data_IF_840434990060
#
_entry.id   IF_840434990060
#
_cell.length_a   1.000
_cell.length_b   1.000
_cell.length_c   1.000
_cell.angle_alpha   90.00
_cell.angle_beta   90.00
_cell.angle_gamma   90.00
#
_symmetry.space_group_name_H-M   'P 1'
#
loop_
_entity.id
_entity.type
_entity.pdbx_description
1 polymer ?
#
# COMPACT_ATOMS: atom_id res chain seq x y z
N UNK A 1 32.64 15.67 20.23
CA UNK A 1 31.69 15.28 19.01
C UNK A 1 30.59 14.30 19.80
N UNK A 2 29.12 14.72 19.99
CA UNK A 2 28.39 14.18 20.87
C UNK A 2 27.53 13.60 19.54
N UNK A 3 27.56 11.92 19.87
CA UNK A 3 26.39 11.18 18.84
C UNK A 3 25.26 11.30 19.74
N UNK A 4 24.68 11.69 19.18
CA UNK A 4 23.52 11.83 19.53
C UNK A 4 22.64 10.46 19.57
N UNK A 5 22.64 9.92 20.41
CA UNK A 5 21.93 8.51 20.32
C UNK A 5 20.61 8.26 20.76
N UNK A 6 19.70 9.11 20.31
CA UNK A 6 18.40 9.11 20.48
C UNK A 6 17.83 8.44 19.06
N UNK A 7 16.19 7.78 19.47
CA UNK A 7 16.02 7.31 18.12
C UNK A 7 15.73 8.66 17.10
N UNK A 8 15.95 8.19 15.44
CA UNK A 8 15.69 9.38 14.57
C UNK A 8 14.58 9.37 14.58
N UNK A 9 14.62 11.06 14.37
CA UNK A 9 13.22 12.01 14.18
C UNK A 9 12.68 11.50 12.98
N UNK A 10 11.46 11.97 13.05
CA UNK A 10 10.49 12.15 11.71
C UNK A 10 11.16 13.09 10.52
N UNK A 11 11.85 14.22 11.23
CA UNK A 11 12.49 14.82 10.15
C UNK A 11 13.75 14.67 9.96
N UNK A 12 14.37 13.97 10.62
CA UNK A 12 15.89 13.17 10.30
C UNK A 12 15.59 12.00 8.71
N UNK A 13 14.53 11.87 9.48
CA UNK A 13 14.03 10.36 8.78
C UNK A 13 13.26 10.86 6.75
N UNK A 14 13.01 11.97 7.27
CA UNK A 14 12.61 12.41 5.77
C UNK A 14 13.67 13.14 5.09
N UNK A 15 14.67 13.71 5.52
CA UNK A 15 15.52 14.26 5.08
C UNK A 15 16.92 13.09 4.69
N UNK A 16 16.62 12.07 5.03
CA UNK A 16 17.58 10.68 4.69
C UNK A 16 16.88 10.61 3.06
N UNK A 17 15.66 9.61 3.31
CA UNK A 17 14.83 9.18 2.57
C UNK A 17 14.87 10.57 1.07
N UNK A 18 14.65 11.66 1.39
CA UNK A 18 15.24 12.45 0.09
C UNK A 18 16.75 12.72 -0.45
N UNK A 19 17.42 12.32 0.83
CA UNK A 19 19.18 11.85 -0.16
C UNK A 19 18.81 10.29 -0.69
N UNK A 20 18.00 9.29 -0.55
CA UNK A 20 18.22 8.30 -1.39
C UNK A 20 18.35 7.21 -0.09
N UNK A 21 18.84 8.06 0.92
CA UNK A 21 19.57 6.74 2.02
C UNK A 21 18.03 5.68 2.85
N UNK A 22 18.01 4.68 2.40
CA UNK A 22 17.03 3.70 2.98
C UNK A 22 18.12 2.74 3.83
N UNK A 23 17.09 2.41 4.96
CA UNK A 23 17.53 1.26 5.55
C UNK A 23 17.34 0.23 5.30
N UNK A 24 18.00 -1.08 5.75
CA UNK A 24 17.85 -2.56 4.97
C UNK A 24 16.06 -2.85 5.43
N UNK A 25 15.51 -2.21 6.79
CA UNK A 25 14.17 -2.09 7.13
C UNK A 25 13.25 -1.44 5.68
N UNK A 26 13.57 -0.42 5.36
CA UNK A 26 12.90 0.34 4.77
C UNK A 26 12.86 -0.03 3.04
N UNK A 27 13.98 -0.59 2.74
CA UNK A 27 13.84 -1.66 1.66
C UNK A 27 12.99 -2.42 1.02
N UNK A 28 13.25 -3.43 2.72
CA UNK A 28 12.07 -4.60 2.47
C UNK A 28 10.44 -3.75 2.88
N UNK A 29 9.90 -3.42 3.78
CA UNK A 29 8.98 -2.93 4.67
C UNK A 29 8.23 -1.31 3.80
N UNK A 30 8.79 -0.61 3.13
CA UNK A 30 9.09 0.61 2.60
C UNK A 30 8.56 1.91 3.70
N UNK A 31 8.75 2.73 3.08
CA UNK A 31 8.60 4.27 3.82
C UNK A 31 7.52 4.65 3.97
N UNK A 32 7.21 4.80 5.93
CA UNK A 32 5.86 5.46 5.94
C UNK A 32 5.50 5.70 7.80
N UNK A 33 4.92 5.65 8.24
CA UNK A 33 4.69 5.61 9.28
C UNK A 33 4.53 4.52 10.28
N UNK A 34 5.17 3.52 9.54
CA UNK A 34 5.29 2.00 9.89
C UNK A 34 6.51 1.69 9.97
N UNK A 35 7.43 1.56 11.46
CA UNK A 35 9.01 1.61 11.06
C UNK A 35 9.34 0.63 11.86
N UNK A 36 8.08 -0.40 12.34
CA UNK A 36 8.75 -1.78 13.39
C UNK A 36 7.55 -2.47 12.63
N UNK A 37 8.09 -4.17 13.30
CA UNK A 37 7.71 -5.34 12.63
C UNK A 37 6.03 -5.26 13.19
N UNK A 38 4.90 -5.19 12.73
CA UNK A 38 3.87 -5.58 13.33
C UNK A 38 3.37 -6.94 14.01
N UNK A 39 2.76 -7.13 15.00
CA UNK A 39 2.41 -8.69 14.96
C UNK A 39 0.72 -8.23 14.19
N UNK A 40 0.85 -9.58 13.18
CA UNK A 40 -0.26 -9.46 12.80
C UNK A 40 -0.91 -11.10 12.98
N UNK A 41 -1.94 -10.90 13.48
CA UNK A 41 -2.92 -12.12 13.73
C UNK A 41 -3.51 -12.38 12.81
N UNK A 42 -4.46 -13.53 13.15
CA UNK A 42 -5.18 -14.23 12.13
C UNK A 42 -6.35 -12.81 11.53
N UNK A 43 -6.77 -13.29 10.30
CA UNK A 43 -8.02 -12.34 9.40
C UNK A 43 -9.18 -12.14 10.04
N UNK A 44 -9.37 -10.93 10.36
CA UNK A 44 -10.29 -10.76 11.71
C UNK A 44 -11.52 -10.89 10.58
N UNK A 45 -12.51 -11.54 10.06
CA UNK A 45 -13.35 -11.39 8.75
C UNK A 45 -14.15 -9.63 9.29
N UNK A 46 -14.75 -9.28 10.46
CA UNK A 46 -15.75 -8.32 10.51
C UNK A 46 -14.65 -7.07 10.13
N UNK A 47 -13.44 -7.14 10.15
CA UNK A 47 -12.02 -5.82 9.75
C UNK A 47 -12.19 -6.43 7.67
N UNK A 48 -12.36 -7.41 7.55
CA UNK A 48 -11.86 -7.79 6.64
C UNK A 48 -12.99 -7.04 5.33
N UNK A 49 -14.35 -7.46 5.98
CA UNK A 49 -15.61 -6.99 5.51
C UNK A 49 -15.30 -5.42 5.67
N UNK A 50 -15.21 -4.60 6.30
CA UNK A 50 -15.15 -3.20 6.55
C UNK A 50 -13.98 -3.05 5.23
N UNK A 51 -12.73 -3.35 5.11
CA UNK A 51 -11.66 -3.47 4.07
C UNK A 51 -12.14 -3.73 2.64
N UNK A 52 -13.21 -4.38 2.81
CA UNK A 52 -13.73 -5.01 1.39
C UNK A 52 -14.18 -3.30 0.58
N UNK A 53 -15.37 -2.81 2.18
CA UNK A 53 -16.24 -1.58 1.70
C UNK A 53 -14.82 -0.24 1.21
N UNK A 54 -14.02 -0.23 2.48
CA UNK A 54 -12.81 0.60 1.87
C UNK A 54 -12.35 0.45 0.49
N UNK A 55 -12.20 -0.79 0.34
CA UNK A 55 -11.38 -1.25 -1.11
C UNK A 55 -12.20 -0.76 -2.54
N UNK A 56 -13.80 -1.19 -2.48
CA UNK A 56 -14.34 -0.28 -3.33
C UNK A 56 -14.57 0.81 -3.12
N UNK A 57 -14.73 1.98 -2.20
CA UNK A 57 -14.54 3.30 -2.25
C UNK A 57 -13.81 4.09 -2.50
N UNK A 58 -12.16 3.50 -1.93
CA UNK A 58 -10.83 4.03 -2.19
C UNK A 58 -10.20 3.62 -3.15
N UNK A 59 -10.13 2.11 -3.41
CA UNK A 59 -8.97 1.58 -4.47
C UNK A 59 -9.51 0.97 -5.55
N UNK A 60 -10.68 0.98 -5.96
CA UNK A 60 -11.31 0.23 -6.84
C UNK A 60 -11.61 1.11 -7.80
N UNK A 61 -11.37 2.09 -8.10
CA UNK A 61 -11.14 3.32 -9.03
C UNK A 61 -9.81 3.12 -10.30
N UNK A 62 -8.91 2.56 -9.29
CA UNK A 62 -7.45 2.41 -9.87
C UNK A 62 -6.87 1.02 -9.77
N UNK A 63 -8.05 -0.08 -8.89
CA UNK A 63 -7.05 -1.09 -8.63
C UNK A 63 -8.73 -2.21 -8.84
N UNK A 64 -8.03 -3.54 -9.67
CA UNK A 64 -8.77 -4.41 -9.30
C UNK A 64 -8.12 -5.70 -9.04
N UNK A 65 -8.75 -6.73 -8.29
CA UNK A 65 -7.92 -7.76 -7.25
C UNK A 65 -7.21 -8.63 -8.35
N UNK A 66 -7.41 -8.89 -9.76
CA UNK A 66 -6.83 -9.94 -10.38
C UNK A 66 -6.47 -9.45 -11.56
N UNK A 67 -7.16 -8.04 -11.90
CA UNK A 67 -6.50 -7.85 -13.40
C UNK A 67 -6.13 -6.82 -13.06
N UNK A 68 -5.33 -5.55 -14.65
CA UNK A 68 -4.68 -4.68 -14.78
C UNK A 68 -5.36 -3.74 -14.45
N UNK A 69 -5.68 -2.59 -13.92
CA UNK A 69 -6.59 -1.37 -14.19
C UNK A 69 -5.47 -0.11 -14.62
N UNK A 70 -5.51 0.68 -13.84
CA UNK A 70 -4.94 2.05 -13.94
C UNK A 70 -4.00 1.61 -12.91
N UNK A 71 -3.54 0.53 -11.61
CA UNK A 71 -2.48 -0.16 -11.22
C UNK A 71 -2.64 -1.36 -11.15
N UNK A 72 -1.87 -2.30 -10.77
CA UNK A 72 -1.99 -3.42 -10.77
C UNK A 72 -2.18 -4.24 -9.67
N UNK A 73 -3.31 -5.40 -10.20
CA UNK A 73 -3.73 -6.06 -9.42
C UNK A 73 -3.72 -6.83 -7.99
N UNK A 74 -4.72 -6.61 -7.16
CA UNK A 74 -3.96 -6.95 -5.76
C UNK A 74 -4.26 -8.20 -5.51
N UNK A 75 -4.49 -8.83 -5.66
CA UNK A 75 -5.22 -10.29 -5.43
C UNK A 75 -3.92 -11.03 -3.81
N UNK A 76 -2.80 -11.39 -4.61
CA UNK A 76 -1.69 -11.75 -4.21
C UNK A 76 -0.52 -10.74 -3.49
N UNK A 77 -0.94 -9.39 -3.40
CA UNK A 77 0.91 -8.60 -3.05
C UNK A 77 0.65 -8.73 -1.66
N UNK A 78 -0.22 -9.36 -0.89
CA UNK A 78 0.01 -9.68 0.96
C UNK A 78 0.67 -11.02 1.36
N UNK A 79 0.98 -11.78 -0.36
CA UNK A 79 1.71 -12.97 -0.59
C UNK A 79 3.45 -12.50 -0.93
N UNK A 80 3.51 -11.35 -1.46
CA UNK A 80 4.73 -10.61 -2.65
C UNK A 80 5.55 -9.55 -1.46
N UNK A 81 4.76 -8.91 -1.13
CA UNK A 81 4.86 -7.99 0.05
C UNK A 81 4.79 -8.10 1.63
N UNK A 82 5.27 -7.89 2.55
CA UNK A 82 5.32 -7.78 3.81
C UNK A 82 4.11 -6.88 4.50
N UNK A 83 3.06 -7.30 5.46
CA UNK A 83 2.33 -6.61 6.18
C UNK A 83 2.56 -4.75 6.09
N UNK A 84 3.76 -4.37 6.38
CA UNK A 84 4.37 -3.35 7.14
C UNK A 84 4.29 -2.73 5.45
N UNK A 85 4.92 -3.11 4.99
CA UNK A 85 5.11 -2.88 3.11
C UNK A 85 3.70 -2.18 2.41
N UNK A 86 2.79 -2.95 2.94
CA UNK A 86 1.30 -2.87 2.33
C UNK A 86 0.79 -1.67 2.88
N UNK A 87 0.84 -1.60 4.28
CA UNK A 87 0.35 -0.45 5.27
C UNK A 87 0.92 0.85 5.17
N UNK A 88 2.52 0.71 4.85
CA UNK A 88 3.00 2.06 4.16
C UNK A 88 2.80 2.62 2.77
N UNK A 89 2.31 1.41 1.92
CA UNK A 89 2.25 1.93 0.37
C UNK A 89 0.68 2.68 0.48
N UNK A 90 -0.03 2.16 1.07
CA UNK A 90 -1.52 3.27 1.70
C UNK A 90 -1.51 4.16 2.32
N UNK A 91 -0.53 4.36 3.32
CA UNK A 91 -0.69 5.28 4.08
C UNK A 91 0.10 6.47 3.77
N UNK A 92 1.26 6.06 2.74
CA UNK A 92 2.12 7.28 2.17
C UNK A 92 2.75 7.01 0.90
N UNK A 93 2.25 6.84 -0.25
CA UNK A 93 2.07 6.82 -1.71
C UNK A 93 2.92 7.27 -2.50
N UNK A 94 2.73 8.36 -2.13
CA UNK A 94 3.30 9.94 -2.52
C UNK A 94 4.90 9.32 -2.83
N UNK A 95 5.56 8.93 -1.08
CA UNK A 95 7.22 9.27 -0.94
C UNK A 95 7.56 7.51 -1.44
N UNK A 96 6.11 7.01 -1.35
CA UNK A 96 6.46 5.27 -1.69
C UNK A 96 6.87 5.70 -3.38
N UNK A 97 6.54 6.28 -4.01
CA UNK A 97 6.18 6.37 -5.36
C UNK A 97 7.71 7.29 -6.19
N UNK A 98 7.55 8.48 -4.85
CA UNK A 98 8.61 9.45 -5.29
C UNK A 98 10.49 8.87 -5.11
N UNK A 99 10.68 8.00 -3.98
CA UNK A 99 11.41 7.71 -2.84
C UNK A 99 12.16 6.49 -2.65
N UNK A 100 10.92 5.43 -2.84
CA UNK A 100 11.19 4.35 -2.75
C UNK A 100 11.79 3.60 -4.00
N UNK A 101 13.00 2.41 -4.11
CA UNK A 101 12.95 2.02 -5.15
C UNK A 101 11.87 1.08 -6.18
N UNK A 102 11.33 0.40 -5.69
CA UNK A 102 10.05 -0.37 -5.66
C UNK A 102 8.66 0.47 -6.22
N UNK A 103 8.62 1.53 -5.46
CA UNK A 103 7.50 2.63 -5.69
C UNK A 103 7.40 3.16 -7.25
N UNK A 104 9.36 3.63 -7.19
CA UNK A 104 9.62 4.31 -8.65
C UNK A 104 9.49 3.15 -9.92
N UNK A 105 9.75 2.24 -9.66
CA UNK A 105 9.80 1.07 -10.68
C UNK A 105 7.66 0.86 -10.72
N UNK A 106 7.27 0.95 -10.49
CA UNK A 106 5.68 0.78 -10.04
C UNK A 106 5.18 2.30 -10.64
N UNK A 107 5.67 3.44 -10.78
CA UNK A 107 5.17 4.82 -11.26
C UNK A 107 5.78 4.45 -12.63
N UNK A 108 6.85 4.36 -12.90
CA UNK A 108 7.57 3.55 -14.05
C UNK A 108 6.44 2.82 -15.24
N UNK A 109 6.35 1.88 -14.92
CA UNK A 109 5.68 0.61 -15.30
C UNK A 109 4.02 0.82 -15.78
N UNK A 110 3.03 1.86 -14.53
CA UNK A 110 1.98 1.97 -14.95
C UNK A 110 1.77 3.61 -15.53
N UNK A 111 2.78 4.56 -15.41
CA UNK A 111 2.88 5.57 -16.11
C UNK A 111 2.09 6.75 -14.52
N UNK A 112 2.01 6.05 -13.87
CA UNK A 112 0.67 6.78 -12.39
C UNK A 112 1.50 6.36 -11.31
N UNK A 113 0.69 8.01 -10.26
CA UNK A 113 1.48 7.90 -9.23
C UNK A 113 0.15 7.20 -8.47
N UNK A 114 0.42 6.33 -7.06
CA UNK A 114 -0.99 5.86 -6.34
C UNK A 114 -0.94 7.31 -5.30
N UNK A 115 -2.40 8.22 -5.21
CA UNK A 115 -2.84 9.23 -4.60
C UNK A 115 -2.92 8.80 -3.26
N UNK A 116 -3.08 9.60 -2.42
CA UNK A 116 -3.56 9.82 -1.41
C UNK A 116 -4.98 9.25 -1.17
N UNK A 117 -5.52 8.82 -0.03
CA UNK A 117 -6.94 8.65 -0.34
C UNK A 117 -7.63 8.90 0.97
N UNK A 118 -6.72 9.38 1.72
CA UNK A 118 -7.67 10.02 3.32
C UNK A 118 -7.35 8.13 4.10
N UNK A 119 -6.76 7.49 4.28
CA UNK A 119 -6.69 6.70 4.44
C UNK A 119 -6.48 6.32 5.91
N UNK A 120 -7.07 6.26 6.95
CA UNK A 120 -6.66 5.85 8.53
C UNK A 120 -5.90 4.73 8.90
N UNK A 121 -4.87 5.18 9.77
CA UNK A 121 -4.06 3.26 10.33
C UNK A 121 -5.31 2.64 10.77
N UNK A 122 -6.57 2.79 11.16
CA UNK A 122 -7.41 1.44 11.18
C UNK A 122 -8.04 0.96 10.01
N UNK A 123 -8.37 2.09 8.70
CA UNK A 123 -8.87 1.86 7.23
C UNK A 123 -7.36 0.79 7.22
N UNK A 124 -6.41 1.06 6.97
CA UNK A 124 -5.48 0.57 6.33
C UNK A 124 -5.28 -0.92 7.08
N UNK A 125 -5.47 -1.11 7.99
CA UNK A 125 -5.71 -3.09 8.63
C UNK A 125 -6.73 -3.34 8.40
N UNK A 126 -8.20 -2.48 7.78
CA UNK A 126 -9.21 -3.33 7.68
C UNK A 126 -8.93 -3.64 6.07
N UNK A 127 -8.11 -2.55 5.38
CA UNK A 127 -7.66 -3.09 3.98
C UNK A 127 -6.91 -4.08 3.80
N UNK A 128 -5.81 -4.40 4.33
CA UNK A 128 -4.94 -5.47 4.75
C UNK A 128 -5.48 -6.33 5.06
N UNK A 129 -6.64 -6.59 5.63
CA UNK A 129 -7.33 -7.96 6.28
C UNK A 129 -8.29 -8.48 5.18
N UNK A 130 -8.50 -7.24 4.70
CA UNK A 130 -9.36 -8.22 3.21
C UNK A 130 -8.52 -8.42 1.96
N UNK A 131 -7.46 -7.60 1.70
CA UNK A 131 -6.31 -8.25 0.95
C UNK A 131 -5.31 -9.50 1.20
N UNK A 132 -5.39 -10.08 2.21
CA UNK A 132 -4.96 -11.20 3.07
C UNK A 132 -6.27 -12.02 2.43
N UNK A 133 -7.68 -11.99 3.27
CA UNK A 133 -8.38 -12.73 3.30
C UNK A 133 -8.97 -13.54 1.43
N UNK A 134 -8.49 -12.52 0.61
CA UNK A 134 -8.80 -12.73 -1.02
C UNK A 134 -7.31 -13.79 -1.47
N UNK A 135 -6.21 -13.40 -0.91
CA UNK A 135 -4.96 -13.61 -1.48
C UNK A 135 -4.91 -15.63 -1.88
N UNK A 136 -5.95 -16.12 -1.17
CA UNK A 136 -5.77 -17.49 -1.23
C UNK A 136 -7.16 -17.89 -1.86
N UNK A 137 -7.60 -17.23 -2.61
CA UNK A 137 -9.45 -17.52 -3.38
C UNK A 137 -8.89 -17.54 -4.46
N UNK A 138 -8.94 -18.17 -5.43
CA UNK A 138 -8.81 -18.01 -6.93
C UNK A 138 -9.66 -17.02 -7.65
N UNK A 139 -8.94 -16.87 -8.58
CA UNK A 139 -9.11 -15.28 -9.39
C UNK A 139 -10.86 -15.75 -9.51
N UNK A 140 -11.48 -14.49 -10.05
CA UNK A 140 -13.12 -14.28 -10.52
C UNK A 140 -12.85 -13.48 -11.89
N UNK A 141 -13.54 -13.94 -12.78
CA UNK A 141 -13.93 -12.38 -13.76
C UNK A 141 -13.60 -11.37 -13.62
N UNK A 142 -13.59 -9.97 -14.25
CA UNK A 142 -13.71 -9.03 -14.00
C UNK A 142 -15.12 -8.89 -12.99
N UNK A 143 -16.11 -8.63 -13.79
CA UNK A 143 -17.14 -8.70 -13.18
C UNK A 143 -17.93 -9.01 -12.04
N UNK A 144 -17.14 -9.68 -11.64
CA UNK A 144 -17.35 -10.78 -10.04
C UNK A 144 -16.11 -9.71 -9.20
N UNK A 145 -15.56 -8.97 -9.69
CA UNK A 145 -14.50 -8.41 -8.58
C UNK A 145 -14.86 -7.74 -8.04
N UNK A 146 -14.54 -7.35 -6.66
CA UNK A 146 -15.08 -6.12 -5.95
C UNK A 146 -14.67 -4.60 -6.79
N UNK A 147 -15.85 -4.02 -6.72
CA UNK A 147 -15.73 -2.78 -7.63
C UNK A 147 -15.52 -2.41 -8.98
N UNK A 148 -15.52 -3.76 -9.54
CA UNK A 148 -15.88 -4.03 -11.22
C UNK A 148 -16.27 -2.95 -11.88
N UNK A 149 -17.59 -2.32 -11.41
CA UNK A 149 -18.69 -0.89 -11.80
C UNK A 149 -17.62 0.35 -11.23
N UNK A 150 -16.93 0.55 -10.78
CA UNK A 150 -16.61 1.65 -10.64
C UNK A 150 -15.31 2.53 -11.78
N UNK A 151 -15.65 3.56 -12.46
CA UNK A 151 -14.58 3.54 -13.45
C UNK A 151 -13.31 4.10 -13.06
N UNK A 152 -12.50 4.05 -13.75
CA UNK A 152 -10.99 4.32 -14.01
C UNK A 152 -11.28 6.12 -13.47
N UNK A 153 -10.68 6.60 -12.95
CA UNK A 153 -9.81 8.13 -13.19
C UNK A 153 -10.00 8.93 -14.49
N UNK A 154 -10.48 10.13 -14.43
CA UNK A 154 -10.27 10.57 -15.66
C UNK A 154 -8.67 11.01 -16.01
N UNK A 155 -8.21 11.15 -17.14
CA UNK A 155 -6.45 10.93 -17.49
C UNK A 155 -6.48 12.46 -17.01
N UNK A 156 -5.31 12.72 -16.55
CA UNK A 156 -4.58 13.93 -16.48
C UNK A 156 -4.49 14.57 -17.57
N UNK A 157 -5.12 15.97 -16.55
CA UNK A 157 -4.68 17.03 -17.85
C UNK A 157 -3.42 17.52 -18.27
#
# INVERSE_FOLDING_TARGET
MGCSSGPETEAERQTRWQQGKLTGWELEHGIGPITDALEIGPVDAARAAQGRELFIAKCATCHYLDDRKTGPGLRDVTKRRSPEYVLNQVLNPEQMGKLHPEGKKLVAQYAQFMTIQGITPDDARALLDFLRSEADKPPVPLEQQPGANVPPPPPAN
#
